data_IF_933219045912
#
_entry.id   IF_933219045912
#
_cell.length_a   1.000
_cell.length_b   1.000
_cell.length_c   1.000
_cell.angle_alpha   90.00
_cell.angle_beta   90.00
_cell.angle_gamma   90.00
#
_symmetry.space_group_name_H-M   'P 1'
#
loop_
_entity.id
_entity.type
_entity.pdbx_description
1 polymer ?
#
# COMPACT_ATOMS: atom_id res chain seq x y z
N UNK A 1 -17.94 -4.39 -8.39
CA UNK A 1 -17.18 -3.36 -8.51
C UNK A 1 -17.62 -1.88 -9.16
N UNK A 2 -17.98 -1.05 -8.66
CA UNK A 2 -18.56 0.28 -9.50
C UNK A 2 -17.38 1.03 -9.51
N UNK A 3 -17.22 1.26 -11.03
CA UNK A 3 -15.51 1.88 -11.56
C UNK A 3 -16.27 3.32 -10.96
N UNK A 4 -15.33 4.24 -10.52
CA UNK A 4 -15.21 5.49 -9.80
C UNK A 4 -15.51 6.15 -11.27
N UNK A 5 -16.35 7.16 -11.00
CA UNK A 5 -16.90 8.15 -12.38
C UNK A 5 -15.95 9.08 -12.17
N UNK A 6 -14.72 9.20 -13.31
CA UNK A 6 -13.84 10.42 -13.40
C UNK A 6 -14.52 11.82 -12.92
N UNK A 7 -13.73 12.31 -12.05
CA UNK A 7 -14.00 13.75 -12.06
C UNK A 7 -13.60 14.28 -13.05
N UNK A 8 -14.48 15.72 -13.72
CA UNK A 8 -14.47 16.02 -14.87
C UNK A 8 -13.19 17.39 -14.40
N UNK A 9 -11.95 17.27 -15.68
CA UNK A 9 -10.62 17.91 -15.81
C UNK A 9 -9.90 16.82 -14.91
N UNK A 10 -9.91 16.07 -14.31
CA UNK A 10 -8.62 14.79 -13.90
C UNK A 10 -8.34 13.89 -14.95
N UNK A 11 -6.86 14.13 -15.55
CA UNK A 11 -6.80 13.25 -16.04
C UNK A 11 -6.55 11.51 -16.09
N UNK A 12 -6.53 10.67 -16.53
CA UNK A 12 -6.46 9.52 -16.38
C UNK A 12 -4.90 9.11 -16.43
N UNK A 13 -4.63 8.61 -15.65
CA UNK A 13 -3.04 8.10 -15.98
C UNK A 13 -2.93 6.26 -15.29
N UNK A 14 -1.45 6.12 -15.50
CA UNK A 14 -1.46 4.92 -14.80
C UNK A 14 -1.70 4.43 -13.85
N UNK A 15 -1.42 5.38 -12.76
CA UNK A 15 -1.82 5.47 -11.26
C UNK A 15 -3.35 5.03 -11.31
N UNK A 16 -3.98 6.01 -11.29
CA UNK A 16 -5.29 5.99 -11.18
C UNK A 16 -6.05 5.04 -11.64
N UNK A 17 -5.34 3.86 -12.74
CA UNK A 17 -6.11 3.08 -13.27
C UNK A 17 -5.74 1.49 -12.36
N UNK A 18 -4.26 0.93 -11.91
CA UNK A 18 -3.40 0.53 -11.46
C UNK A 18 -4.21 0.95 -9.59
N UNK A 19 -4.19 2.02 -9.60
CA UNK A 19 -5.01 1.69 -7.72
C UNK A 19 -6.72 1.83 -7.68
N UNK A 20 -6.77 1.99 -8.69
CA UNK A 20 -8.73 1.89 -8.93
C UNK A 20 -9.04 3.46 -7.93
N UNK A 21 -8.06 4.77 -8.27
CA UNK A 21 -8.31 5.66 -7.36
C UNK A 21 -8.84 6.81 -8.18
N UNK A 22 -9.58 8.17 -7.88
CA UNK A 22 -9.65 9.29 -9.11
C UNK A 22 -9.11 10.23 -9.03
N UNK A 23 -7.91 10.57 -8.24
CA UNK A 23 -6.92 11.20 -8.21
C UNK A 23 -5.68 10.89 -8.33
N UNK A 24 -4.64 10.74 -9.19
CA UNK A 24 -3.51 10.79 -9.58
C UNK A 24 -2.38 11.08 -7.62
N UNK A 25 -2.93 11.31 -6.60
CA UNK A 25 -1.98 11.59 -5.66
C UNK A 25 -1.91 10.10 -4.79
N UNK A 26 -0.83 9.81 -4.70
CA UNK A 26 -0.38 9.16 -3.14
C UNK A 26 -0.06 10.01 -1.90
N UNK A 27 -0.99 9.81 -0.84
CA UNK A 27 -0.40 9.71 0.30
C UNK A 27 0.34 8.79 1.16
N UNK A 28 1.79 9.20 0.73
CA UNK A 28 2.75 8.19 1.09
C UNK A 28 2.75 7.58 2.35
N UNK A 29 3.78 6.62 2.80
CA UNK A 29 3.81 6.22 3.98
C UNK A 29 4.72 6.87 4.95
N UNK A 30 4.49 7.70 5.85
CA UNK A 30 5.72 8.65 6.58
C UNK A 30 5.26 8.06 8.40
N UNK A 31 6.48 7.55 8.69
CA UNK A 31 6.82 7.03 9.63
C UNK A 31 7.64 8.18 10.62
N UNK A 32 6.70 8.39 11.75
CA UNK A 32 5.36 7.83 12.93
C UNK A 32 4.16 8.55 11.96
N UNK A 33 3.69 9.27 11.32
CA UNK A 33 2.96 10.10 10.97
C UNK A 33 1.55 9.54 10.34
N UNK A 34 2.13 8.56 9.25
CA UNK A 34 0.84 7.69 8.63
C UNK A 34 -0.20 6.68 9.80
N UNK A 35 -0.93 7.66 10.27
CA UNK A 35 -2.06 7.24 11.33
C UNK A 35 -3.16 6.78 10.07
N UNK A 36 -4.42 5.93 11.02
CA UNK A 36 -5.14 5.28 10.42
C UNK A 36 -6.12 6.72 9.90
N UNK A 37 -6.37 7.52 11.00
CA UNK A 37 -7.51 8.64 10.19
C UNK A 37 -6.76 9.45 8.69
N UNK A 38 -5.39 9.55 8.97
CA UNK A 38 -4.29 10.20 7.63
C UNK A 38 -4.86 9.50 6.22
N UNK A 39 -4.58 8.29 6.48
CA UNK A 39 -4.59 7.14 5.49
C UNK A 39 -6.35 7.03 5.09
N UNK A 40 -7.10 7.02 6.03
CA UNK A 40 -8.52 6.66 5.35
C UNK A 40 -8.52 8.05 4.89
N UNK A 41 -8.42 9.41 4.78
CA UNK A 41 -8.54 10.67 4.60
C UNK A 41 -8.07 10.98 3.45
N UNK A 42 -7.04 10.25 2.94
CA UNK A 42 -6.57 10.47 1.81
C UNK A 42 -7.33 9.43 0.45
N UNK A 43 -7.72 8.68 0.95
CA UNK A 43 -8.43 7.45 0.31
C UNK A 43 -9.88 7.60 0.17
N UNK A 44 -10.45 8.57 1.33
CA UNK A 44 -12.07 9.05 1.06
C UNK A 44 -11.91 10.06 0.16
N UNK A 45 -11.06 10.66 -0.25
CA UNK A 45 -11.16 11.94 -0.64
C UNK A 45 -10.56 11.83 -2.00
N UNK A 46 -10.37 10.37 -2.57
CA UNK A 46 -10.01 10.00 -4.18
C UNK A 46 -8.76 10.14 -4.47
N UNK A 47 -7.91 10.02 -3.14
CA UNK A 47 -6.51 9.67 -3.67
C UNK A 47 -5.77 8.24 -3.14
N UNK A 48 -4.91 7.44 -2.91
CA UNK A 48 -4.56 6.50 -2.52
C UNK A 48 -3.79 6.65 -1.19
N UNK A 49 -4.32 6.18 -0.10
CA UNK A 49 -3.51 6.78 0.77
C UNK A 49 -2.72 5.44 1.72
N UNK A 50 -1.03 5.24 1.62
CA UNK A 50 -0.54 4.42 1.68
C UNK A 50 -0.04 4.29 3.31
N UNK A 51 -0.58 3.17 3.93
CA UNK A 51 0.02 2.64 5.39
C UNK A 51 0.82 1.78 5.26
N UNK A 52 1.89 1.99 6.52
CA UNK A 52 2.87 1.07 7.07
C UNK A 52 2.49 0.24 8.27
N UNK A 53 3.14 -1.01 8.21
CA UNK A 53 2.94 -2.10 9.14
C UNK A 53 3.34 -1.83 10.59
N UNK A 54 4.78 -0.97 10.82
CA UNK A 54 5.32 -0.80 11.92
C UNK A 54 4.87 0.52 12.47
N UNK A 55 4.17 1.41 12.02
CA UNK A 55 3.28 2.89 12.41
C UNK A 55 2.34 2.07 12.66
N UNK A 56 1.54 1.27 12.20
CA UNK A 56 0.29 1.10 12.71
C UNK A 56 0.05 0.33 13.86
N UNK A 57 1.35 -0.75 13.34
CA UNK A 57 1.06 -1.86 15.21
C UNK A 57 1.67 -0.83 16.13
N UNK A 58 2.84 -0.46 16.16
CA UNK A 58 4.18 -0.16 17.29
C UNK A 58 3.95 1.17 17.69
N UNK A 59 3.42 2.33 17.12
CA UNK A 59 3.36 3.66 16.72
C UNK A 59 1.99 3.78 17.28
N UNK A 60 1.33 3.59 16.44
CA UNK A 60 -0.41 3.67 17.00
C UNK A 60 -1.15 2.71 17.63
N UNK A 61 -0.43 1.53 17.92
CA UNK A 61 -1.00 0.21 18.52
C UNK A 61 -1.75 0.00 18.24
N UNK A 62 -2.30 -0.65 16.74
CA UNK A 62 -3.65 -1.02 16.57
C UNK A 62 -2.75 -2.64 16.37
N UNK A 63 -4.19 -3.72 16.60
CA UNK A 63 -4.09 -4.81 16.04
C UNK A 63 -3.32 -4.91 14.44
N UNK A 64 -2.73 -5.10 13.45
CA UNK A 64 -2.80 -5.11 12.49
C UNK A 64 -3.88 -4.90 11.48
N UNK A 65 -4.62 -6.42 11.76
CA UNK A 65 -6.27 -6.62 11.20
C UNK A 65 -7.36 -5.64 11.25
N UNK A 66 -7.19 -5.13 12.44
CA UNK A 66 -8.30 -4.07 12.92
C UNK A 66 -7.95 -2.62 12.39
N UNK A 67 -6.81 -2.11 12.56
CA UNK A 67 -6.43 -1.05 11.82
C UNK A 67 -5.90 -1.35 10.50
N UNK A 68 -6.49 -2.24 9.70
CA UNK A 68 -6.46 -2.29 8.16
C UNK A 68 -7.94 -1.70 8.08
N UNK A 69 -8.80 -2.57 8.70
CA UNK A 69 -10.30 -2.46 8.79
C UNK A 69 -11.27 -1.04 9.07
N UNK A 70 -10.43 -0.40 10.03
CA UNK A 70 -10.15 0.76 10.38
C UNK A 70 -10.22 2.00 9.37
N UNK A 71 -9.19 1.71 8.97
CA UNK A 71 -8.88 2.52 7.52
C UNK A 71 -9.41 2.37 6.38
N UNK A 72 -9.84 1.34 6.35
CA UNK A 72 -11.05 0.98 5.38
C UNK A 72 -12.47 1.66 5.86
N UNK A 73 -12.87 1.61 6.71
CA UNK A 73 -13.95 2.40 7.09
C UNK A 73 -14.13 3.66 7.00
N UNK A 74 -12.87 4.48 7.66
CA UNK A 74 -12.49 5.80 7.30
C UNK A 74 -12.52 5.72 6.29
N UNK A 75 -11.71 5.36 4.88
CA UNK A 75 -11.55 5.12 3.25
C UNK A 75 -13.20 5.46 2.97
N UNK A 76 -14.44 5.35 3.57
CA UNK A 76 -15.39 4.65 2.83
C UNK A 76 -15.39 3.48 1.59
N UNK A 77 -14.40 2.82 2.20
CA UNK A 77 -13.91 1.44 1.79
C UNK A 77 -13.67 1.39 0.27
N UNK A 78 -12.83 2.99 -0.10
CA UNK A 78 -11.89 3.08 -1.15
C UNK A 78 -10.78 2.14 -1.08
N UNK A 79 -9.80 2.47 -2.42
CA UNK A 79 -8.68 1.62 -1.60
C UNK A 79 -7.16 2.20 -0.96
N UNK A 80 -7.06 1.07 -0.61
CA UNK A 80 -5.84 1.82 0.78
C UNK A 80 -4.54 0.44 -0.40
N UNK A 81 -3.55 1.34 -0.06
CA UNK A 81 -2.14 0.99 -0.11
C UNK A 81 -1.07 0.93 0.99
N UNK A 82 -0.23 -0.36 0.79
CA UNK A 82 0.61 -1.35 1.86
C UNK A 82 1.94 -0.38 1.79
N UNK A 83 2.84 -0.15 2.51
CA UNK A 83 4.68 -0.08 2.21
C UNK A 83 4.92 -1.33 3.00
N UNK A 84 5.48 -2.25 2.17
CA UNK A 84 6.32 -2.83 2.95
C UNK A 84 8.15 -2.72 2.24
N UNK A 85 8.67 -2.53 3.47
CA UNK A 85 10.06 -2.62 3.46
C UNK A 85 10.52 -4.12 3.72
N UNK A 86 11.48 -4.16 2.21
CA UNK A 86 12.28 -5.32 2.04
C UNK A 86 13.49 -5.17 2.57
N UNK A 87 13.69 -5.90 4.58
CA UNK A 87 14.75 -5.69 4.92
C UNK A 87 15.51 -7.21 5.36
N UNK A 88 16.21 -6.92 4.73
CA UNK A 88 16.75 -8.59 4.60
C UNK A 88 17.95 -8.83 5.79
N UNK A 89 18.43 -7.93 6.24
CA UNK A 89 19.39 -7.96 7.76
C UNK A 89 18.70 -8.39 9.02
N UNK A 90 17.55 -8.43 8.65
CA UNK A 90 16.33 -9.45 10.33
C UNK A 90 15.79 -10.37 9.68
N UNK A 91 15.68 -11.44 10.45
CA UNK A 91 14.80 -12.78 9.91
C UNK A 91 13.79 -12.66 10.63
N UNK A 92 13.38 -11.84 11.64
CA UNK A 92 12.41 -12.14 12.68
C UNK A 92 11.26 -10.46 11.93
N UNK A 93 12.49 -9.54 11.22
CA UNK A 93 11.59 -8.67 10.71
C UNK A 93 10.89 -9.17 9.36
N UNK A 94 11.66 -10.07 8.42
CA UNK A 94 11.05 -10.66 7.50
C UNK A 94 9.44 -11.47 7.79
N UNK A 95 9.81 -12.26 8.25
CA UNK A 95 9.16 -13.56 8.93
C UNK A 95 7.77 -12.38 9.22
N UNK A 96 7.59 -11.35 10.07
CA UNK A 96 6.47 -10.61 10.50
C UNK A 96 5.69 -9.36 9.11
N UNK A 97 7.10 -9.47 8.35
CA UNK A 97 6.86 -8.51 6.61
C UNK A 97 5.80 -9.51 5.84
N UNK A 98 6.32 -10.89 5.78
CA UNK A 98 5.46 -11.58 5.12
C UNK A 98 3.76 -12.11 5.92
N UNK A 99 3.75 -11.91 7.03
CA UNK A 99 2.35 -12.12 7.96
C UNK A 99 2.03 -11.05 7.69
N UNK A 100 2.20 -9.90 7.79
CA UNK A 100 1.56 -8.48 7.26
C UNK A 100 0.92 -8.00 6.11
N UNK A 101 1.59 -9.19 4.66
CA UNK A 101 1.53 -8.94 3.75
C UNK A 101 0.35 -9.84 3.24
N UNK A 102 0.35 -11.31 3.95
CA UNK A 102 -0.61 -12.00 3.53
C UNK A 102 -2.15 -11.57 4.18
N UNK A 103 -1.91 -11.29 5.33
CA UNK A 103 -3.06 -10.38 6.29
C UNK A 103 -4.19 -9.27 5.52
N UNK A 104 -2.36 -8.13 4.84
CA UNK A 104 -3.29 -7.43 3.84
C UNK A 104 -3.83 -7.90 2.78
N UNK A 105 -3.69 -8.68 2.25
CA UNK A 105 -4.08 -9.50 1.02
C UNK A 105 -5.30 -9.93 1.14
N UNK A 106 -5.31 -10.72 2.30
CA UNK A 106 -7.05 -11.45 3.01
C UNK A 106 -7.95 -9.86 2.99
N UNK A 107 -7.29 -9.13 3.86
CA UNK A 107 -8.11 -8.27 4.22
C UNK A 107 -8.45 -7.30 2.84
N UNK A 108 -7.93 -7.30 1.26
CA UNK A 108 -8.22 -6.82 0.02
C UNK A 108 -7.45 -5.91 -0.20
N UNK A 109 -6.65 -5.26 0.53
CA UNK A 109 -5.24 -4.79 -0.34
C UNK A 109 -4.50 -4.99 -1.36
N UNK A 110 -4.47 -4.04 -2.51
CA UNK A 110 -4.44 -4.95 -3.79
C UNK A 110 -3.17 -3.42 -4.30
N UNK A 111 -2.69 -2.73 -3.90
CA UNK A 111 -1.78 -1.73 -4.01
C UNK A 111 -0.25 -1.94 -2.77
N UNK A 112 0.72 -2.21 -3.55
CA UNK A 112 1.49 -2.61 -2.41
C UNK A 112 3.23 -1.64 -3.55
N UNK A 113 3.37 -0.84 -1.97
CA UNK A 113 5.15 0.59 -2.66
C UNK A 113 5.98 -0.50 -1.68
N UNK A 114 7.01 -1.03 -2.30
CA UNK A 114 8.45 -2.12 -1.73
C UNK A 114 9.44 -0.87 -1.84
N UNK A 115 10.44 -1.47 -0.85
CA UNK A 115 11.61 -0.34 -0.98
C UNK A 115 12.70 -1.32 0.05
N UNK A 116 13.90 -0.65 -0.32
CA UNK A 116 14.86 -1.48 -0.03
C UNK A 116 15.27 -2.60 -0.77
N UNK A 117 15.30 -3.70 -0.37
CA UNK A 117 15.68 -5.16 -1.30
C UNK A 117 15.10 -5.43 -2.30
N UNK A 118 15.21 -6.77 -2.54
CA UNK A 118 14.60 -7.50 -3.87
C UNK A 118 12.96 -8.01 -3.15
N UNK A 119 12.17 -7.07 -4.06
CA UNK A 119 10.91 -7.16 -4.13
C UNK A 119 9.87 -8.50 -4.57
N UNK A 120 11.12 -9.44 -5.33
CA UNK A 120 10.18 -10.51 -5.60
C UNK A 120 9.01 -11.21 -4.82
N UNK A 121 9.07 -11.58 -4.02
CA UNK A 121 8.30 -12.40 -3.14
C UNK A 121 7.15 -11.72 -2.63
N UNK A 122 7.04 -10.43 -2.78
CA UNK A 122 6.22 -9.56 -2.39
C UNK A 122 5.27 -9.51 -3.82
N UNK A 123 6.49 -8.90 -4.69
CA UNK A 123 5.65 -9.31 -6.01
C UNK A 123 4.35 -10.41 -6.91
N UNK A 124 5.29 -11.15 -6.33
CA UNK A 124 4.54 -12.82 -6.62
C UNK A 124 3.25 -13.20 -5.83
N UNK A 125 3.55 -12.70 -5.04
CA UNK A 125 2.00 -12.86 -4.00
C UNK A 125 1.40 -11.66 -4.01
N UNK A 126 1.40 -10.53 -4.28
CA UNK A 126 0.53 -9.35 -5.16
C UNK A 126 0.17 -9.36 -6.45
N UNK A 127 0.81 -9.89 -6.95
CA UNK A 127 0.15 -10.49 -7.91
C UNK A 127 -0.76 -11.83 -8.28
N UNK A 128 -0.12 -12.55 -7.71
CA UNK A 128 -1.32 -13.71 -7.58
C UNK A 128 -2.80 -13.08 -7.39
N UNK A 129 -2.95 -12.20 -6.26
CA UNK A 129 -4.02 -11.61 -5.63
C UNK A 129 -4.39 -10.60 -7.06
N UNK A 130 -4.09 -10.46 -8.03
CA UNK A 130 -4.14 -9.24 -8.64
C UNK A 130 -4.41 -8.05 -8.65
N UNK A 131 -3.15 -7.72 -7.75
CA UNK A 131 -3.19 -6.83 -7.09
C UNK A 131 -1.72 -6.08 -8.12
N UNK A 132 -1.24 -4.79 -7.69
CA UNK A 132 0.10 -4.01 -8.26
C UNK A 132 0.82 -3.87 -7.08
N UNK A 133 2.46 -3.77 -7.70
CA UNK A 133 3.83 -3.54 -6.40
C UNK A 133 4.38 -2.38 -7.34
N UNK A 134 4.33 -1.29 -6.90
CA UNK A 134 5.41 -0.03 -6.89
C UNK A 134 6.34 -0.69 -6.29
N UNK A 135 8.01 -0.64 -6.93
CA UNK A 135 8.86 -0.54 -6.15
C UNK A 135 10.38 0.57 -6.33
N UNK A 136 10.02 1.12 -5.02
CA UNK A 136 10.95 2.44 -5.34
C UNK A 136 12.58 2.07 -5.23
N UNK A 137 13.00 2.32 -6.04
CA UNK A 137 14.58 2.24 -6.68
C UNK A 137 15.33 3.62 -6.54
N UNK A 138 16.23 3.30 -6.76
CA UNK A 138 17.77 4.35 -6.36
C UNK A 138 18.44 4.69 -7.73
N UNK A 139 18.50 3.78 -8.97
CA UNK A 139 18.64 3.77 -10.02
C UNK A 139 17.86 3.08 -10.81
N UNK A 140 17.87 3.32 -12.32
CA UNK A 140 17.31 2.86 -12.86
C UNK A 140 17.76 1.45 -13.31
N UNK A 141 18.41 0.91 -13.74
CA UNK A 141 19.29 -0.28 -13.23
C UNK A 141 19.06 -1.32 -12.14
N UNK A 142 18.98 -1.07 -11.39
CA UNK A 142 18.19 -1.23 -9.87
C UNK A 142 17.13 -2.15 -10.54
N UNK A 143 16.22 -0.89 -11.49
CA UNK A 143 14.59 -1.75 -11.33
C UNK A 143 14.53 -2.05 -12.77
N UNK A 144 15.43 -2.05 -13.48
CA UNK A 144 15.24 -3.52 -14.35
C UNK A 144 15.70 -4.52 -14.30
N UNK A 145 16.18 -5.21 -13.21
CA UNK A 145 16.47 -6.39 -12.33
C UNK A 145 15.77 -7.00 -11.68
N UNK A 146 15.02 -5.63 -11.25
CA UNK A 146 13.69 -6.49 -10.46
C UNK A 146 12.21 -6.77 -11.16
N UNK A 147 11.84 -6.21 -12.23
CA UNK A 147 10.88 -6.56 -13.34
C UNK A 147 10.80 -7.90 -13.71
#
# INVERSE_FOLDING_TARGET
>A
MTAAVPLAGVPETALTRHAGIELPVIGGAMYPCSNPELVGAVSAHGGLGVFQPISLTFVHGHDFRDGIRLMRRLASNRPLGMNALIEASSRTYHERMVTWVNVALEEGVRFFVTSLGNPRWVADAVHQAGGVVYHDVTELKIGRAHV
#
